data_IF_264008437122
#
_entry.id   IF_264008437122
#
_cell.length_a   1.000
_cell.length_b   1.000
_cell.length_c   1.000
_cell.angle_alpha   90.00
_cell.angle_beta   90.00
_cell.angle_gamma   90.00
#
_symmetry.space_group_name_H-M   'P 1'
#
loop_
_entity.id
_entity.type
_entity.pdbx_description
1 polymer ?
#
# COMPACT_ATOMS: atom_id res chain seq x y z
N UNK A 1 -2.90 26.68 -24.01
CA UNK A 1 -2.08 25.71 -24.82
C UNK A 1 -0.66 26.08 -24.00
N UNK A 2 -0.62 25.76 -22.34
CA UNK A 2 1.32 25.36 -22.46
C UNK A 2 1.77 24.68 -22.51
N UNK A 3 2.97 25.21 -23.59
CA UNK A 3 4.01 23.95 -23.86
C UNK A 3 4.37 23.72 -22.02
N UNK A 4 4.19 21.91 -22.59
CA UNK A 4 4.95 21.39 -21.32
C UNK A 4 6.62 21.78 -21.88
N UNK A 5 7.57 22.23 -21.64
CA UNK A 5 8.24 22.28 -21.83
C UNK A 5 9.28 20.84 -20.99
N UNK A 6 9.37 19.89 -22.27
CA UNK A 6 10.40 18.76 -21.62
C UNK A 6 11.12 19.72 -21.35
N UNK A 7 12.02 19.33 -19.92
CA UNK A 7 13.11 19.88 -19.80
C UNK A 7 13.93 18.88 -20.08
N UNK A 8 15.19 18.82 -20.36
CA UNK A 8 16.42 18.32 -20.91
C UNK A 8 16.75 17.70 -20.14
N UNK A 9 16.18 16.34 -20.26
CA UNK A 9 16.69 15.06 -19.70
C UNK A 9 17.86 15.01 -19.52
N UNK A 10 18.55 14.94 -17.52
CA UNK A 10 19.71 15.10 -17.73
C UNK A 10 20.47 13.57 -17.16
N UNK A 11 21.98 13.10 -18.58
CA UNK A 11 21.62 11.77 -18.66
C UNK A 11 22.27 11.29 -17.34
N UNK A 12 22.93 11.79 -16.15
CA UNK A 12 23.41 11.68 -14.84
C UNK A 12 22.59 11.70 -13.97
N UNK A 13 21.91 11.30 -13.91
CA UNK A 13 20.33 10.51 -13.44
C UNK A 13 20.92 9.92 -12.44
N UNK A 14 21.42 8.26 -13.34
CA UNK A 14 21.51 7.35 -12.36
C UNK A 14 22.58 7.45 -11.52
N UNK A 15 23.67 8.37 -11.17
CA UNK A 15 24.79 9.00 -10.83
C UNK A 15 24.21 9.72 -9.32
N UNK A 16 23.08 10.32 -9.64
CA UNK A 16 22.66 10.53 -8.11
C UNK A 16 21.84 9.55 -7.09
N UNK A 17 21.54 8.44 -8.00
CA UNK A 17 20.97 7.12 -7.04
C UNK A 17 22.15 6.60 -6.00
N UNK A 18 23.15 6.31 -6.98
CA UNK A 18 24.48 5.53 -6.32
C UNK A 18 25.28 6.94 -5.31
N UNK A 19 25.54 8.20 -5.74
CA UNK A 19 25.82 9.25 -4.78
C UNK A 19 24.78 9.47 -3.34
N UNK A 20 23.80 8.81 -3.19
CA UNK A 20 22.69 9.18 -2.42
C UNK A 20 22.81 7.73 -1.32
N UNK A 21 22.84 7.18 -1.59
CA UNK A 21 23.53 5.54 -1.34
C UNK A 21 25.05 5.39 -0.89
N UNK A 22 26.12 6.22 -1.12
CA UNK A 22 27.35 6.14 -1.00
C UNK A 22 27.77 5.01 -1.84
N UNK A 23 27.14 4.88 -3.11
CA UNK A 23 27.74 3.53 -4.06
C UNK A 23 28.69 4.10 -5.15
N UNK A 24 29.17 5.05 -4.92
CA UNK A 24 29.84 5.97 -6.19
C UNK A 24 31.34 5.74 -5.31
N UNK A 25 32.35 5.66 -6.33
CA UNK A 25 33.75 6.37 -5.81
C UNK A 25 34.28 7.99 -5.57
N UNK A 26 34.98 7.66 -5.07
CA UNK A 26 35.73 9.42 -4.36
C UNK A 26 35.50 10.12 -5.30
N UNK A 27 36.14 9.88 -6.42
CA UNK A 27 36.72 10.81 -7.43
C UNK A 27 35.45 11.32 -8.22
N UNK A 28 34.41 10.00 -8.59
CA UNK A 28 33.01 10.40 -9.03
C UNK A 28 32.24 11.26 -8.69
N UNK A 29 32.00 10.94 -7.44
CA UNK A 29 31.52 12.11 -5.94
C UNK A 29 31.92 13.31 -6.03
N UNK A 30 33.03 13.11 -6.13
CA UNK A 30 33.90 15.18 -6.44
C UNK A 30 33.21 15.49 -7.71
N UNK A 31 33.20 14.76 -8.92
CA UNK A 31 32.53 15.29 -10.21
C UNK A 31 31.40 15.47 -10.29
N UNK A 32 30.54 14.40 -9.56
CA UNK A 32 29.03 14.84 -8.97
C UNK A 32 28.54 15.70 -8.46
N UNK A 33 29.19 16.58 -7.46
CA UNK A 33 29.44 17.66 -6.44
C UNK A 33 29.24 18.78 -7.48
N UNK A 34 30.44 18.86 -8.12
CA UNK A 34 30.80 19.54 -9.39
C UNK A 34 29.53 19.56 -10.50
N UNK A 35 29.01 18.82 -10.74
CA UNK A 35 27.44 18.60 -11.54
C UNK A 35 26.60 19.20 -10.78
N UNK A 36 25.85 19.40 -9.64
CA UNK A 36 24.90 19.19 -9.16
C UNK A 36 25.33 20.86 -8.72
N UNK A 37 26.56 21.78 -8.29
CA UNK A 37 26.54 22.93 -8.74
C UNK A 37 25.94 23.72 -10.12
N UNK A 38 25.60 22.92 -11.23
CA UNK A 38 25.65 23.71 -12.29
C UNK A 38 24.41 23.37 -13.15
N UNK A 39 23.87 21.72 -12.66
CA UNK A 39 22.92 21.66 -12.72
C UNK A 39 21.19 21.34 -11.96
N UNK A 40 20.21 22.61 -12.30
CA UNK A 40 19.37 22.77 -11.49
C UNK A 40 18.14 21.39 -11.48
N UNK A 41 18.57 20.71 -12.07
CA UNK A 41 17.30 19.65 -12.75
C UNK A 41 17.96 18.39 -11.46
N UNK A 42 19.06 18.00 -11.59
CA UNK A 42 19.98 17.17 -10.30
C UNK A 42 19.91 17.96 -9.48
N UNK A 43 20.22 19.27 -8.49
CA UNK A 43 19.99 19.69 -7.53
C UNK A 43 18.25 19.54 -6.81
N UNK A 44 17.20 19.92 -7.15
CA UNK A 44 15.90 19.87 -7.53
C UNK A 44 15.58 18.57 -7.52
N UNK A 45 15.95 16.89 -8.11
CA UNK A 45 15.50 16.19 -7.29
C UNK A 45 16.32 15.52 -6.28
N UNK A 46 17.36 15.71 -5.86
CA UNK A 46 18.20 15.85 -4.97
C UNK A 46 17.23 16.11 -3.51
N UNK A 47 17.06 17.26 -3.71
CA UNK A 47 16.09 17.99 -2.84
C UNK A 47 15.04 17.02 -2.45
N UNK A 48 14.32 16.89 -3.35
CA UNK A 48 12.79 16.15 -3.56
C UNK A 48 13.48 14.72 -3.02
N UNK A 49 14.33 14.27 -2.82
CA UNK A 49 14.60 12.76 -2.04
C UNK A 49 15.22 13.18 -0.47
N UNK A 50 15.92 14.25 -0.76
CA UNK A 50 16.28 14.17 1.23
C UNK A 50 14.83 14.70 1.79
N UNK A 51 13.66 15.55 1.19
CA UNK A 51 12.32 15.76 1.76
C UNK A 51 12.13 14.36 1.51
N UNK A 52 11.53 13.35 0.64
CA UNK A 52 11.03 11.84 1.49
C UNK A 52 12.33 11.10 2.26
N UNK A 53 13.46 11.30 2.50
CA UNK A 53 14.04 10.74 3.32
C UNK A 53 13.92 11.11 4.73
N UNK A 54 13.62 12.78 5.09
CA UNK A 54 12.89 13.48 6.18
C UNK A 54 11.46 12.99 6.69
N UNK A 55 10.74 12.86 5.60
CA UNK A 55 9.35 12.26 6.21
C UNK A 55 8.84 10.89 6.48
N UNK A 56 9.82 10.02 5.97
CA UNK A 56 10.10 8.56 6.38
C UNK A 56 10.76 8.45 7.46
N UNK A 57 11.27 9.38 7.74
CA UNK A 57 12.40 9.24 9.40
C UNK A 57 10.87 9.97 10.33
N UNK A 58 10.51 10.82 9.83
CA UNK A 58 9.68 11.71 11.14
C UNK A 58 8.45 10.40 11.18
N UNK A 59 8.33 9.83 10.02
CA UNK A 59 7.01 8.30 10.27
C UNK A 59 7.33 7.66 10.87
N UNK A 60 8.61 7.41 10.57
CA UNK A 60 9.00 5.85 12.04
C UNK A 60 9.48 6.57 12.83
N UNK A 61 9.94 7.66 13.15
CA UNK A 61 9.97 8.21 14.66
C UNK A 61 8.69 8.53 15.35
N UNK A 62 7.46 8.73 14.77
CA UNK A 62 6.01 8.45 14.81
C UNK A 62 5.69 6.99 15.61
N UNK A 63 5.87 6.48 14.73
CA UNK A 63 5.33 5.25 14.70
C UNK A 63 6.24 3.85 15.83
N UNK A 64 7.05 4.38 16.18
CA UNK A 64 8.17 3.87 16.90
C UNK A 64 8.27 4.55 18.43
N UNK A 65 8.00 5.90 18.27
CA UNK A 65 8.28 7.03 19.44
C UNK A 65 6.97 7.04 20.05
N UNK A 66 5.67 6.44 19.83
CA UNK A 66 4.64 6.08 20.51
C UNK A 66 4.53 5.04 21.64
N UNK A 67 5.77 4.11 20.90
CA UNK A 67 5.95 2.95 21.10
C UNK A 67 6.88 3.10 22.57
N UNK A 68 7.49 4.16 22.85
CA UNK A 68 9.09 4.36 23.95
C UNK A 68 8.02 5.42 24.41
N UNK A 69 7.24 6.22 24.15
CA UNK A 69 7.24 7.59 25.17
C UNK A 69 6.37 6.85 25.75
N UNK A 70 5.96 5.75 25.92
CA UNK A 70 4.71 5.39 27.01
C UNK A 70 5.42 4.61 28.69
N UNK A 71 6.97 4.58 28.71
CA UNK A 71 8.05 4.00 29.63
C UNK A 71 9.01 5.11 30.40
N UNK A 72 8.73 6.15 29.93
CA UNK A 72 9.37 7.46 30.35
C UNK A 72 8.30 8.30 31.56
N UNK A 73 7.76 8.13 32.17
CA UNK A 73 6.55 8.76 33.49
C UNK A 73 7.02 8.50 34.68
N UNK A 74 8.23 7.88 35.23
CA UNK A 74 8.39 8.06 36.41
C UNK A 74 9.90 7.63 36.38
N UNK A 75 10.80 8.34 36.99
CA UNK A 75 11.22 9.49 37.77
C UNK A 75 12.35 10.12 37.64
N UNK A 76 12.68 11.19 38.11
CA UNK A 76 14.45 11.91 38.40
C UNK A 76 14.82 12.12 39.66
N UNK A 77 14.87 10.49 40.21
CA UNK A 77 15.11 10.96 41.52
C UNK A 77 16.86 10.04 42.29
N UNK A 78 18.01 10.15 42.11
CA UNK A 78 18.75 9.91 42.55
C UNK A 78 18.76 8.96 43.89
N UNK A 79 19.14 7.38 44.02
CA UNK A 79 19.42 6.65 44.86
C UNK A 79 18.43 6.69 45.88
N UNK A 80 17.32 5.12 45.88
CA UNK A 80 17.93 4.79 46.67
C UNK A 80 17.46 2.89 46.80
N UNK A 81 17.90 1.76 47.43
CA UNK A 81 18.08 0.53 47.12
C UNK A 81 16.66 -0.20 46.15
N UNK A 82 16.78 -1.16 45.78
CA UNK A 82 16.29 -2.63 45.77
C UNK A 82 14.84 -2.56 46.44
N UNK A 83 13.61 -2.85 45.55
CA UNK A 83 12.52 -3.43 45.44
C UNK A 83 11.81 -4.03 44.39
N UNK A 84 12.27 -4.81 44.19
CA UNK A 84 11.46 -6.12 43.46
C UNK A 84 10.37 -5.72 42.19
N UNK A 85 10.34 -4.33 41.27
CA UNK A 85 9.85 -4.88 40.10
C UNK A 85 10.40 -5.99 39.09
N UNK A 86 8.59 -6.67 39.21
CA UNK A 86 8.91 -7.87 38.22
C UNK A 86 9.59 -7.36 36.47
N UNK A 87 10.50 -7.94 36.49
CA UNK A 87 11.19 -7.79 34.84
C UNK A 87 9.73 -7.93 34.04
N UNK A 88 10.07 -6.40 33.38
CA UNK A 88 9.21 -6.60 32.19
C UNK A 88 9.58 -7.74 31.24
N UNK A 89 8.39 -8.36 30.51
CA UNK A 89 8.44 -9.49 29.92
C UNK A 89 9.45 -8.94 28.10
N UNK A 90 8.95 -7.88 27.95
CA UNK A 90 9.63 -7.18 26.86
C UNK A 90 11.32 -6.80 26.89
N UNK A 91 11.73 -6.88 28.47
CA UNK A 91 12.89 -6.69 28.98
C UNK A 91 14.30 -8.29 28.38
N UNK A 92 12.98 -8.72 28.86
CA UNK A 92 13.69 -10.51 28.68
C UNK A 92 13.79 -10.79 26.97
N UNK A 93 12.69 -10.06 26.39
CA UNK A 93 12.98 -10.67 25.15
C UNK A 93 13.68 -10.17 24.26
N UNK A 94 14.06 -8.64 24.74
CA UNK A 94 15.65 -8.34 24.42
C UNK A 94 16.71 -8.28 24.35
N UNK A 95 16.86 -8.84 26.15
CA UNK A 95 18.22 -9.32 26.23
C UNK A 95 18.20 -10.70 25.09
N UNK A 96 17.55 -11.49 24.92
CA UNK A 96 16.76 -12.93 24.02
C UNK A 96 17.70 -12.76 23.04
N UNK A 97 17.69 -11.45 22.28
CA UNK A 97 17.90 -11.06 21.20
C UNK A 97 19.20 -10.32 21.22
N UNK A 98 19.40 -9.53 22.21
CA UNK A 98 21.12 -9.40 22.49
C UNK A 98 21.68 -10.24 22.72
N UNK A 99 21.58 -11.47 23.47
CA UNK A 99 22.08 -12.92 23.46
C UNK A 99 22.64 -13.82 22.36
N UNK A 100 22.17 -13.94 21.30
CA UNK A 100 21.72 -14.70 20.42
C UNK A 100 22.07 -13.68 19.01
N UNK A 101 23.32 -13.97 18.19
CA UNK A 101 23.90 -13.06 16.95
C UNK A 101 23.40 -14.52 15.64
N UNK A 102 23.61 -15.95 16.21
CA UNK A 102 23.29 -16.71 15.33
C UNK A 102 22.23 -16.97 15.17
N UNK A 103 20.81 -16.66 15.52
CA UNK A 103 19.55 -16.49 14.89
C UNK A 103 19.68 -15.59 13.23
N UNK A 104 20.73 -14.35 13.40
CA UNK A 104 20.51 -13.53 12.31
C UNK A 104 21.40 -14.57 11.05
N UNK A 105 22.60 -15.60 11.87
CA UNK A 105 22.92 -16.61 10.33
C UNK A 105 21.87 -17.30 10.30
N UNK A 106 21.16 -18.09 11.23
CA UNK A 106 19.64 -18.92 11.12
C UNK A 106 18.98 -18.24 9.57
N UNK A 107 18.63 -16.97 10.07
CA UNK A 107 18.08 -16.47 9.05
C UNK A 107 18.45 -16.20 7.64
N UNK A 108 19.72 -15.98 7.50
CA UNK A 108 20.11 -15.98 5.96
C UNK A 108 20.33 -17.29 5.77
N UNK A 109 20.42 -18.09 6.15
CA UNK A 109 20.39 -19.56 5.99
C UNK A 109 19.02 -19.99 4.93
N UNK A 110 18.21 -19.63 5.62
CA UNK A 110 17.12 -19.83 5.72
C UNK A 110 16.49 -19.15 4.20
N UNK A 111 16.81 -17.86 4.20
CA UNK A 111 16.44 -16.62 2.99
C UNK A 111 16.99 -17.11 1.74
N UNK A 112 18.19 -18.10 1.81
CA UNK A 112 18.50 -18.31 0.34
C UNK A 112 18.38 -19.64 0.06
N UNK A 113 17.85 -20.94 0.98
CA UNK A 113 17.03 -21.99 1.26
C UNK A 113 15.60 -21.54 0.33
N UNK A 114 14.67 -20.82 0.73
CA UNK A 114 13.18 -20.39 0.03
C UNK A 114 13.67 -19.24 -1.35
N UNK A 115 14.65 -18.90 -1.23
CA UNK A 115 15.53 -18.15 -2.66
C UNK A 115 15.68 -19.21 -4.23
N UNK A 116 16.35 -20.13 -2.99
CA UNK A 116 16.68 -21.35 -4.15
C UNK A 116 15.16 -21.91 -4.78
N UNK A 117 14.64 -22.20 -3.76
CA UNK A 117 12.86 -23.07 -3.79
C UNK A 117 12.32 -22.15 -4.84
N UNK A 118 11.95 -20.57 -4.81
CA UNK A 118 11.73 -19.58 -5.33
C UNK A 118 12.11 -19.52 -6.93
N UNK A 119 12.92 -19.79 -7.04
CA UNK A 119 13.96 -19.91 -8.25
C UNK A 119 13.62 -20.77 -9.22
N UNK A 120 13.77 -22.28 -8.53
CA UNK A 120 13.43 -23.56 -9.19
C UNK A 120 11.99 -23.85 -9.77
N UNK A 121 11.41 -23.03 -8.68
CA UNK A 121 9.59 -22.87 -8.99
C UNK A 121 9.08 -22.15 -10.07
N UNK A 122 9.81 -20.96 -10.05
CA UNK A 122 9.84 -20.21 -11.22
C UNK A 122 10.30 -20.51 -12.68
N UNK A 123 11.55 -21.59 -13.11
CA UNK A 123 12.06 -21.67 -13.50
C UNK A 123 11.25 -22.81 -14.57
N UNK A 124 10.57 -23.85 -13.52
CA UNK A 124 9.42 -24.76 -13.62
C UNK A 124 8.32 -24.55 -14.29
N UNK A 125 7.96 -22.84 -13.90
CA UNK A 125 6.70 -22.23 -14.43
C UNK A 125 6.99 -21.56 -15.81
N UNK A 126 8.27 -21.28 -16.25
CA UNK A 126 8.88 -20.85 -17.06
C UNK A 126 8.80 -22.22 -18.58
N UNK A 127 9.13 -23.53 -17.90
CA UNK A 127 9.48 -24.63 -19.07
C UNK A 127 7.53 -25.36 -19.26
N UNK A 128 6.97 -25.35 -18.11
CA UNK A 128 4.97 -25.68 -18.01
C UNK A 128 4.78 -24.80 -18.88
N UNK A 129 5.17 -23.46 -19.05
CA UNK A 129 4.39 -22.50 -20.16
C UNK A 129 5.29 -22.50 -21.53
N UNK A 130 6.51 -23.35 -21.37
CA UNK A 130 6.65 -23.38 -22.69
C UNK A 130 6.83 -24.89 -23.18
N UNK A 131 5.01 -25.59 -23.11
CA UNK A 131 4.16 -26.23 -23.79
C UNK A 131 4.67 -25.38 -25.05
N UNK A 132 4.81 -26.26 -26.37
CA UNK A 132 4.65 -25.05 -27.63
C UNK A 132 3.47 -24.86 -27.54
N UNK A 133 2.92 -23.85 -27.97
CA UNK A 133 1.53 -23.01 -28.40
C UNK A 133 1.33 -23.89 -29.57
N UNK A 134 1.17 -25.07 -30.03
CA UNK A 134 0.74 -25.51 -31.25
C UNK A 134 -0.63 -24.25 -31.01
N UNK A 135 -0.28 -23.80 -32.18
CA UNK A 135 -0.41 -22.50 -33.02
C UNK A 135 -1.68 -23.35 -33.63
N UNK A 136 -3.17 -23.53 -32.85
CA UNK A 136 -3.93 -24.20 -33.24
C UNK A 136 -4.55 -23.35 -33.96
N UNK A 137 -4.57 -23.48 -35.57
CA UNK A 137 -5.53 -22.96 -36.69
C UNK A 137 -5.84 -21.45 -36.54
N UNK A 138 -4.99 -20.43 -35.69
CA UNK A 138 -5.83 -19.40 -35.80
C UNK A 138 -6.44 -18.83 -36.71
N UNK A 139 -7.77 -19.05 -37.14
CA UNK A 139 -9.08 -18.62 -37.97
C UNK A 139 -9.02 -17.16 -38.01
N UNK A 140 -8.05 -16.89 -38.79
CA UNK A 140 -7.94 -15.36 -38.96
C UNK A 140 -9.16 -15.17 -39.21
N UNK A 141 -9.86 -14.04 -38.26
CA UNK A 141 -10.83 -13.89 -38.89
C UNK A 141 -10.62 -12.74 -39.68
N UNK A 142 -11.40 -12.39 -40.56
CA UNK A 142 -10.83 -12.21 -41.88
C UNK A 142 -11.98 -10.40 -40.98
N UNK A 143 -11.26 -9.32 -41.41
CA UNK A 143 -11.61 -7.84 -41.00
C UNK A 143 -12.88 -7.77 -40.89
N UNK A 144 -13.94 -8.41 -41.94
CA UNK A 144 -15.47 -8.36 -42.26
C UNK A 144 -16.21 -9.40 -41.02
N UNK A 145 -15.53 -10.38 -40.77
CA UNK A 145 -16.03 -11.28 -39.52
C UNK A 145 -15.84 -10.57 -38.64
N UNK A 146 -15.00 -9.74 -38.25
CA UNK A 146 -14.58 -9.55 -37.00
C UNK A 146 -15.18 -7.90 -36.55
N UNK A 147 -15.94 -7.19 -38.06
CA UNK A 147 -16.58 -6.29 -37.72
C UNK A 147 -18.23 -6.63 -37.65
N UNK A 148 -18.85 -7.71 -38.40
CA UNK A 148 -19.62 -8.50 -38.00
C UNK A 148 -19.85 -8.80 -36.13
N UNK A 149 -19.39 -9.19 -36.20
CA UNK A 149 -19.01 -9.61 -34.59
C UNK A 149 -18.91 -8.58 -33.23
N UNK A 150 -18.44 -7.59 -33.83
CA UNK A 150 -18.93 -6.38 -33.30
C UNK A 150 -20.31 -5.62 -32.84
N UNK A 151 -20.81 -5.69 -34.21
CA UNK A 151 -21.99 -5.27 -34.42
C UNK A 151 -22.95 -6.27 -33.84
N UNK A 152 -22.96 -6.89 -33.49
CA UNK A 152 -23.68 -8.22 -32.75
C UNK A 152 -23.45 -7.73 -31.49
N UNK A 153 -22.13 -8.10 -30.87
CA UNK A 153 -21.85 -7.71 -29.51
C UNK A 153 -22.89 -6.23 -28.75
N UNK A 154 -22.44 -5.10 -29.91
CA UNK A 154 -23.41 -3.80 -29.65
C UNK A 154 -24.76 -4.08 -29.91
N UNK A 155 -25.35 -4.74 -30.58
CA UNK A 155 -26.44 -4.69 -30.88
C UNK A 155 -27.33 -5.91 -29.82
N UNK A 156 -26.69 -6.77 -29.05
CA UNK A 156 -26.81 -7.14 -27.66
C UNK A 156 -26.63 -6.47 -26.50
N UNK A 157 -25.79 -5.40 -26.55
CA UNK A 157 -25.81 -4.67 -25.29
C UNK A 157 -26.65 -3.95 -25.34
N UNK A 158 -27.49 -3.10 -26.69
CA UNK A 158 -28.46 -2.01 -26.77
C UNK A 158 -29.70 -2.84 -25.89
N UNK A 159 -30.24 -4.12 -27.02
CA UNK A 159 -31.19 -4.84 -26.07
C UNK A 159 -31.14 -4.94 -24.51
N UNK A 160 -30.07 -5.36 -23.94
CA UNK A 160 -30.12 -5.49 -22.81
C UNK A 160 -30.45 -3.96 -21.71
N UNK A 161 -29.91 -2.81 -22.03
CA UNK A 161 -30.37 -1.76 -22.03
C UNK A 161 -31.26 -1.13 -21.97
N UNK A 162 -32.11 -1.49 -23.11
CA UNK A 162 -33.59 -1.78 -23.57
C UNK A 162 -34.48 -1.94 -22.52
N UNK A 163 -33.75 -3.57 -22.17
CA UNK A 163 -34.70 -4.01 -21.53
C UNK A 163 -34.69 -3.89 -19.98
N UNK A 164 -32.87 -3.39 -19.43
CA UNK A 164 -33.25 -2.68 -17.94
C UNK A 164 -34.12 -1.85 -17.84
N UNK A 165 -33.87 -0.35 -18.72
CA UNK A 165 -34.43 0.93 -18.64
C UNK A 165 -36.45 0.81 -18.65
N UNK A 166 -36.93 -0.25 -18.89
CA UNK A 166 -38.48 -0.30 -18.93
C UNK A 166 -38.85 -0.69 -17.68
N UNK A 167 -38.14 -1.07 -16.83
CA UNK A 167 -38.67 -1.56 -15.57
C UNK A 167 -38.55 -0.40 -14.37
N UNK A 168 -39.81 0.06 -14.48
CA UNK A 168 -40.42 1.53 -13.41
C UNK A 168 -40.11 1.20 -12.13
N UNK A 169 -39.00 1.60 -11.69
CA UNK A 169 -38.72 1.61 -10.23
C UNK A 169 -39.53 1.69 -9.16
N UNK A 170 -40.25 0.81 -7.91
CA UNK A 170 -41.25 1.05 -7.49
C UNK A 170 -40.47 2.48 -6.41
N UNK A 171 -41.38 3.38 -6.52
CA UNK A 171 -41.53 4.59 -5.57
C UNK A 171 -41.43 4.44 -4.08
N UNK A 172 -39.94 4.38 -3.84
CA UNK A 172 -39.50 4.29 -2.27
C UNK A 172 -40.20 6.11 -1.51
N UNK A 173 -41.27 5.58 -1.22
CA UNK A 173 -42.43 6.45 -0.23
C UNK A 173 -41.37 6.63 1.10
N UNK A 174 -40.80 8.04 0.86
CA UNK A 174 -39.81 8.81 2.35
C UNK A 174 -40.76 8.43 3.12
N UNK A 175 -40.69 7.67 4.61
CA UNK A 175 -40.66 7.78 5.37
C UNK A 175 -39.52 8.28 6.54
N UNK A 176 -39.23 9.77 6.18
CA UNK A 176 -38.61 10.21 7.36
C UNK A 176 -39.33 10.82 8.92
N UNK A 177 -39.33 9.26 9.69
CA UNK A 177 -39.39 10.07 11.29
C UNK A 177 -38.98 8.76 11.93
N UNK A 178 -37.53 8.67 12.60
CA UNK A 178 -37.25 8.21 13.42
C UNK A 178 -36.11 8.74 14.25
N UNK A 179 -36.99 9.79 15.46
CA UNK A 179 -36.39 10.62 16.25
C UNK A 179 -35.67 9.70 17.41
N UNK A 180 -34.14 9.59 17.19
CA UNK A 180 -33.30 9.00 18.16
C UNK A 180 -33.48 9.52 19.51
N UNK A 181 -33.83 8.76 20.54
CA UNK A 181 -33.93 8.97 21.99
C UNK A 181 -32.41 8.38 22.56
N UNK A 182 -31.91 8.97 23.28
CA UNK A 182 -30.36 9.25 24.02
C UNK A 182 -30.82 8.24 25.42
N UNK A 183 -30.22 6.80 25.58
CA UNK A 183 -30.54 6.27 26.63
C UNK A 183 -28.94 6.01 27.47
N UNK A 184 -28.79 7.12 28.35
CA UNK A 184 -28.17 6.90 29.29
C UNK A 184 -28.32 5.42 29.97
N UNK A 185 -27.11 4.42 30.02
CA UNK A 185 -26.74 3.73 31.39
C UNK A 185 -25.43 3.31 31.10
N UNK A 186 -24.21 3.51 31.83
CA UNK A 186 -24.39 2.98 33.57
C UNK A 186 -23.15 2.24 33.84
N UNK A 187 -22.85 3.13 34.54
CA UNK A 187 -21.26 2.21 34.75
C UNK A 187 -21.68 0.81 35.85
N UNK A 188 -21.00 -0.22 35.63
CA UNK A 188 -20.51 -1.12 36.36
C UNK A 188 -19.95 -2.00 35.65
N UNK A 189 -18.09 -2.14 36.40
CA UNK A 189 -17.13 -2.81 36.12
C UNK A 189 -17.43 -5.01 36.81
N UNK A 190 -16.98 -5.76 35.65
CA UNK A 190 -16.67 -6.59 36.39
C UNK A 190 -15.23 -7.12 35.48
N UNK A 191 -14.70 -7.78 36.29
CA UNK A 191 -13.63 -8.66 36.06
C UNK A 191 -14.01 -10.00 35.64
N UNK A 192 -13.03 -10.46 34.39
CA UNK A 192 -13.09 -11.77 34.38
C UNK A 192 -12.97 -12.36 32.61
N UNK A 193 -11.68 -13.08 32.62
CA UNK A 193 -11.78 -14.30 31.96
C UNK A 193 -11.62 -13.71 29.97
N UNK A 194 -10.70 -13.88 29.82
CA UNK A 194 -10.34 -14.57 27.98
C UNK A 194 -10.60 -15.49 27.95
N UNK A 195 -12.02 -16.23 27.65
CA UNK A 195 -12.51 -16.98 27.10
C UNK A 195 -12.06 -16.97 24.97
N UNK A 196 -11.37 -17.69 24.36
CA UNK A 196 -11.19 -17.65 23.08
C UNK A 196 -12.56 -18.29 22.80
N UNK A 197 -13.17 -17.97 22.29
CA UNK A 197 -14.50 -18.47 21.39
C UNK A 197 -14.35 -18.66 19.90
N UNK A 198 -14.74 -19.21 19.14
CA UNK A 198 -14.31 -20.13 17.85
C UNK A 198 -15.31 -19.03 16.72
N UNK A 199 -14.24 -18.83 15.69
CA UNK A 199 -14.96 -18.78 14.40
C UNK A 199 -16.47 -17.85 14.31
N UNK A 200 -17.06 -16.72 15.20
CA UNK A 200 -18.02 -15.87 14.08
C UNK A 200 -17.55 -15.35 12.95
N UNK A 201 -18.14 -16.12 12.07
CA UNK A 201 -18.76 -15.82 10.77
C UNK A 201 -19.38 -14.33 11.02
N UNK A 202 -18.13 -13.24 10.65
CA UNK A 202 -19.14 -12.02 10.25
C UNK A 202 -20.22 -11.53 9.67
N UNK A 203 -21.16 -11.77 9.85
CA UNK A 203 -22.05 -11.09 9.02
C UNK A 203 -21.54 -9.75 7.52
N UNK A 204 -21.74 -9.62 6.51
CA UNK A 204 -20.91 -8.57 6.45
C UNK A 204 -21.37 -7.35 6.60
N UNK A 205 -20.92 -5.91 7.05
CA UNK A 205 -21.05 -5.08 7.80
C UNK A 205 -22.04 -4.29 6.72
N UNK A 206 -23.21 -3.62 7.36
CA UNK A 206 -24.34 -2.88 6.81
C UNK A 206 -23.44 -1.60 6.12
N UNK A 207 -23.86 -1.19 4.89
CA UNK A 207 -23.71 0.20 4.84
C UNK A 207 -23.31 1.28 5.34
N UNK A 208 -24.28 1.51 6.23
CA UNK A 208 -24.46 2.35 7.24
C UNK A 208 -23.20 1.73 8.23
N UNK A 209 -23.17 1.03 8.81
CA UNK A 209 -21.87 0.67 9.57
C UNK A 209 -20.41 1.12 8.62
N UNK A 210 -20.39 1.01 7.58
CA UNK A 210 -19.24 1.26 6.97
C UNK A 210 -18.88 2.69 6.82
N UNK A 211 -19.63 3.39 6.62
CA UNK A 211 -19.98 5.27 6.61
C UNK A 211 -19.89 5.28 8.13
N UNK A 212 -20.00 4.79 8.88
CA UNK A 212 -19.58 5.76 10.38
C UNK A 212 -18.60 4.98 10.59
N UNK A 213 -17.50 4.08 10.48
CA UNK A 213 -16.16 3.41 10.52
C UNK A 213 -15.70 4.06 9.58
N UNK A 214 -15.77 4.36 8.48
CA UNK A 214 -15.21 5.29 7.68
C UNK A 214 -15.19 7.07 8.26
N UNK A 215 -15.75 7.62 9.08
CA UNK A 215 -16.15 8.80 9.52
C UNK A 215 -15.20 8.50 10.75
N UNK A 216 -15.37 7.63 11.52
CA UNK A 216 -14.80 7.59 12.66
C UNK A 216 -12.66 7.93 12.44
N UNK A 217 -12.68 6.54 11.36
CA UNK A 217 -11.23 5.95 11.03
C UNK A 217 -10.90 8.18 10.41
N UNK A 218 -11.34 8.65 10.35
CA UNK A 218 -11.18 9.80 9.78
C UNK A 218 -10.59 9.61 8.19
N UNK A 219 -10.96 8.56 7.28
CA UNK A 219 -10.75 7.99 6.23
C UNK A 219 -11.49 9.53 5.49
N UNK A 220 -11.12 10.17 4.50
CA UNK A 220 -11.58 10.77 3.49
C UNK A 220 -12.02 10.03 2.75
N UNK A 221 -12.86 9.72 2.35
CA UNK A 221 -13.26 9.21 1.35
C UNK A 221 -12.93 9.77 -0.18
N UNK A 222 -12.19 9.33 -0.84
CA UNK A 222 -12.48 9.96 -2.65
C UNK A 222 -13.28 10.52 -2.52
N UNK A 223 -13.82 11.89 -3.05
CA UNK A 223 -14.82 12.44 -3.17
C UNK A 223 -15.35 12.06 -4.71
N UNK A 224 -16.01 11.08 -4.73
CA UNK A 224 -16.50 10.82 -6.41
C UNK A 224 -15.87 10.84 -7.68
N UNK A 225 -14.76 9.95 -8.16
CA UNK A 225 -13.82 9.82 -8.95
C UNK A 225 -14.97 9.78 -10.39
N UNK A 226 -15.50 10.62 -10.08
CA UNK A 226 -16.58 10.61 -11.47
C UNK A 226 -16.13 11.85 -12.49
N UNK A 227 -14.55 12.02 -12.44
CA UNK A 227 -14.00 13.01 -13.55
C UNK A 227 -12.82 12.69 -14.11
N UNK A 228 -12.67 10.96 -13.85
CA UNK A 228 -11.66 10.56 -14.57
C UNK A 228 -11.50 10.00 -15.56
N UNK A 229 -11.61 11.32 -16.62
CA UNK A 229 -11.65 11.25 -18.07
C UNK A 229 -10.77 11.02 -18.74
N UNK A 230 -10.63 9.70 -18.74
CA UNK A 230 -9.54 8.65 -19.44
C UNK A 230 -9.54 8.81 -20.78
N UNK A 231 -8.31 9.75 -21.01
CA UNK A 231 -7.49 10.23 -21.98
C UNK A 231 -7.51 8.96 -23.09
N UNK A 232 -8.62 9.18 -24.21
CA UNK A 232 -8.71 8.39 -24.84
C UNK A 232 -8.66 9.28 -26.21
N UNK A 233 -7.62 9.44 -26.77
CA UNK A 233 -7.11 10.03 -28.15
C UNK A 233 -5.80 10.05 -28.16
N UNK A 234 -4.66 9.47 -28.62
CA UNK A 234 -3.50 9.74 -29.01
C UNK A 234 -2.55 9.26 -29.39
N UNK A 235 -2.77 7.89 -29.42
CA UNK A 235 -1.31 6.66 -30.07
C UNK A 235 -1.69 6.40 -31.65
N UNK A 236 -1.86 6.92 -32.03
CA UNK A 236 -2.39 6.66 -33.79
C UNK A 236 -2.44 7.60 -34.96
N UNK A 237 -1.57 8.86 -34.42
CA UNK A 237 -1.49 9.76 -35.51
C UNK A 237 -0.18 9.87 -36.01
#
# INVERSE_FOLDING_TARGET
MDKILEAPICERGNDLIAFLYGEIDEHAARDFERHLLNCAECESELGAFKQIRSSVGAWRQESLGAATATSVAASPAVGRASDLEKPSAITAIRKFFEISPLWVNASIAFASVLFCVVSVLALAHLFENRRPVVVGDEKRYTEKELQAKIEDAVKSRRQDREARNGTPLPSVAANNNQQVKPQRRGANGTTGRVATNPKVRRAPLTKSEREQLAADLRLKLPQDDTDLDLLSDGINQ
#
